data_IF_587238265871
#
_entry.id   IF_587238265871
#
_cell.length_a   1.000
_cell.length_b   1.000
_cell.length_c   1.000
_cell.angle_alpha   90.00
_cell.angle_beta   90.00
_cell.angle_gamma   90.00
#
_symmetry.space_group_name_H-M   'P 1'
#
loop_
_entity.id
_entity.type
_entity.pdbx_description
1 polymer ?
#
# COMPACT_ATOMS: atom_id res chain seq x y z
N UNK A 1 11.31 -8.06 15.20
CA UNK A 1 9.85 -7.66 13.81
C UNK A 1 10.29 -7.13 13.06
N UNK A 2 10.24 -7.39 11.89
CA UNK A 2 10.66 -6.21 10.85
C UNK A 2 9.91 -4.75 10.26
N UNK A 3 9.81 -4.06 10.36
CA UNK A 3 9.03 -3.11 9.67
C UNK A 3 9.47 -2.64 8.61
N UNK A 4 8.07 -2.85 7.13
CA UNK A 4 8.43 -2.67 6.05
C UNK A 4 7.17 -1.68 5.57
N UNK A 5 7.77 -0.42 4.77
CA UNK A 5 7.00 0.48 4.07
C UNK A 5 6.70 0.14 2.66
N UNK A 6 5.84 -0.31 2.20
CA UNK A 6 4.86 -1.08 1.23
C UNK A 6 5.01 -0.21 -0.08
N UNK A 7 5.37 -0.40 -1.21
CA UNK A 7 5.14 0.40 -2.56
C UNK A 7 3.68 -0.03 -3.01
N UNK A 8 3.06 0.71 -3.70
CA UNK A 8 1.63 0.78 -4.39
C UNK A 8 1.64 -0.80 -4.75
N UNK A 9 2.66 -0.98 -5.89
CA UNK A 9 2.64 -2.22 -7.05
C UNK A 9 3.06 -3.74 -6.07
N UNK A 10 3.53 -3.47 -4.74
CA UNK A 10 3.60 -4.67 -3.70
C UNK A 10 2.25 -4.92 -3.51
N UNK A 11 1.15 -3.81 -2.84
CA UNK A 11 0.25 -4.11 -2.13
C UNK A 11 -1.13 -4.65 -3.58
N UNK A 12 -0.93 -4.33 -4.49
CA UNK A 12 -1.58 -4.74 -5.93
C UNK A 12 -1.14 -5.99 -6.69
N UNK A 13 0.23 -6.21 -6.41
CA UNK A 13 0.71 -7.70 -6.87
C UNK A 13 -0.12 -8.58 -5.63
N UNK A 14 -0.08 -8.40 -4.68
CA UNK A 14 -0.81 -9.19 -3.67
C UNK A 14 -2.36 -9.50 -3.50
N UNK A 15 -2.70 -8.39 -3.70
CA UNK A 15 -4.69 -8.47 -4.10
C UNK A 15 -4.44 -9.46 -5.38
N UNK A 16 -3.65 -9.24 -6.98
CA UNK A 16 -4.08 -10.17 -7.76
C UNK A 16 -4.08 -11.37 -7.53
N UNK A 17 -2.72 -11.56 -6.89
CA UNK A 17 -2.22 -13.19 -7.14
C UNK A 17 -1.87 -13.24 -5.42
N UNK A 18 -1.82 -14.83 -4.77
CA UNK A 18 -2.19 -15.67 -3.75
C UNK A 18 -0.60 -16.16 -3.35
N UNK A 19 0.25 -16.72 -4.84
CA UNK A 19 1.09 -17.59 -4.90
C UNK A 19 2.07 -16.41 -4.77
N UNK A 20 2.17 -15.26 -5.06
CA UNK A 20 3.62 -14.55 -5.02
C UNK A 20 4.18 -14.25 -4.04
N UNK A 21 5.67 -13.49 -4.16
CA UNK A 21 5.93 -13.54 -2.40
C UNK A 21 5.36 -11.86 -1.72
N UNK A 22 4.60 -11.00 -2.63
CA UNK A 22 4.15 -9.84 -1.99
C UNK A 22 3.03 -10.38 -1.21
N UNK A 23 2.13 -11.17 -1.40
CA UNK A 23 1.15 -12.13 -0.58
C UNK A 23 1.52 -12.93 0.32
N UNK A 24 2.91 -13.57 0.45
CA UNK A 24 3.69 -13.89 1.59
C UNK A 24 4.76 -12.77 2.48
N UNK A 25 4.69 -12.01 1.82
CA UNK A 25 5.55 -10.77 3.05
C UNK A 25 3.91 -9.83 3.48
N UNK A 26 3.07 -9.61 2.87
CA UNK A 26 1.80 -9.10 3.46
C UNK A 26 1.42 -9.77 4.28
N UNK A 27 0.89 -11.32 4.43
CA UNK A 27 0.28 -12.18 5.57
C UNK A 27 1.46 -12.84 6.42
N UNK A 28 2.84 -12.47 6.15
CA UNK A 28 3.28 -12.84 7.28
C UNK A 28 3.40 -12.19 8.59
N UNK A 29 3.00 -12.56 9.39
CA UNK A 29 2.19 -11.95 10.98
C UNK A 29 3.82 -11.29 11.74
N UNK A 30 5.25 -11.59 11.18
CA UNK A 30 6.15 -11.20 11.81
C UNK A 30 6.82 -10.11 11.29
N UNK A 31 5.76 -9.25 10.07
CA UNK A 31 6.81 -8.61 9.31
C UNK A 31 5.22 -6.83 9.90
N UNK A 32 5.31 -6.15 10.10
CA UNK A 32 4.82 -4.53 10.24
C UNK A 32 4.88 -3.97 9.50
N UNK A 33 3.61 -4.02 8.12
CA UNK A 33 3.65 -3.40 7.20
C UNK A 33 3.10 -2.21 7.08
N UNK A 34 3.76 -1.63 6.63
CA UNK A 34 3.30 0.48 6.85
C UNK A 34 3.07 0.75 4.75
N UNK A 35 1.89 1.63 5.37
CA UNK A 35 1.75 2.40 3.35
C UNK A 35 1.64 4.17 4.38
N UNK A 36 2.16 4.74 3.54
CA UNK A 36 1.31 6.45 3.64
C UNK A 36 0.03 6.43 2.95
N UNK A 37 -0.98 7.36 3.77
CA UNK A 37 -2.11 8.01 3.45
C UNK A 37 -1.96 8.47 1.90
N UNK A 38 -1.16 9.12 1.42
CA UNK A 38 -0.58 9.24 -0.39
C UNK A 38 -0.76 7.74 -1.27
N UNK A 39 0.10 6.83 -0.63
CA UNK A 39 -0.48 5.44 -1.16
C UNK A 39 -1.52 5.12 -1.18
N UNK A 40 -2.22 4.80 0.12
CA UNK A 40 -3.23 4.11 0.24
C UNK A 40 -4.37 5.25 -0.92
N UNK A 41 -4.20 6.36 -1.17
CA UNK A 41 -5.09 7.20 -2.34
C UNK A 41 -5.07 6.16 -3.83
N UNK A 42 -3.60 6.44 -3.82
CA UNK A 42 -2.98 5.94 -5.20
C UNK A 42 -3.56 4.55 -5.26
N UNK A 43 -3.62 3.70 -4.00
CA UNK A 43 -4.13 2.43 -4.26
C UNK A 43 -5.21 1.91 -4.46
N UNK A 44 -6.59 3.24 -4.36
CA UNK A 44 -8.18 3.34 -4.78
C UNK A 44 -8.06 3.52 -6.08
N UNK A 45 -7.28 4.68 -6.11
CA UNK A 45 -7.46 4.86 -7.97
C UNK A 45 -7.06 3.66 -8.92
N UNK A 46 -5.98 2.64 -8.30
CA UNK A 46 -5.55 1.77 -9.16
C UNK A 46 -6.25 0.67 -9.35
N UNK A 47 -6.46 0.51 -7.54
CA UNK A 47 -7.98 -0.87 -7.58
C UNK A 47 -9.28 -0.52 -8.67
N UNK A 48 -9.56 0.45 -8.49
CA UNK A 48 -10.45 1.16 -9.53
C UNK A 48 -10.17 0.60 -11.20
N UNK A 49 -8.81 1.50 -11.24
CA UNK A 49 -8.81 1.56 -12.73
C UNK A 49 -8.32 0.01 -13.28
N UNK A 50 -8.03 -1.11 -12.47
CA UNK A 50 -7.95 -2.46 -12.61
C UNK A 50 -9.04 -3.02 -12.90
N UNK A 51 -10.22 -2.71 -12.34
CA UNK A 51 -11.58 -3.31 -11.74
C UNK A 51 -11.01 -4.53 -10.68
N UNK A 52 -10.15 -4.36 -10.01
CA UNK A 52 -9.64 -5.38 -8.61
C UNK A 52 -10.67 -4.95 -7.26
N UNK A 53 -11.60 -5.70 -6.81
CA UNK A 53 -12.53 -5.33 -5.85
C UNK A 53 -11.97 -4.37 -4.67
N UNK A 54 -12.51 -3.56 -4.64
CA UNK A 54 -12.18 -2.09 -3.63
C UNK A 54 -12.07 -2.82 -2.10
N UNK A 55 -13.51 -3.42 -1.82
CA UNK A 55 -13.48 -3.84 -0.49
C UNK A 55 -12.53 -5.10 -0.06
N UNK A 56 -11.93 -5.73 -1.05
CA UNK A 56 -10.49 -6.90 -0.78
C UNK A 56 -9.36 -5.24 0.11
N UNK A 57 -8.94 -4.43 -0.94
CA UNK A 57 -8.29 -3.90 -0.59
C UNK A 57 -8.39 -3.09 0.83
N UNK A 58 -9.84 -2.38 1.41
CA UNK A 58 -10.29 -1.95 2.44
C UNK A 58 -9.72 -2.97 3.45
N UNK A 59 -10.41 -4.48 3.26
CA UNK A 59 -10.39 -5.51 4.47
C UNK A 59 -8.75 -5.67 4.73
N UNK A 60 -7.91 -5.62 3.76
CA UNK A 60 -6.48 -6.41 3.73
C UNK A 60 -5.37 -5.28 4.90
N UNK A 61 -6.17 -3.73 4.14
CA UNK A 61 -5.34 -2.27 4.29
C UNK A 61 -5.91 -2.65 6.00
N UNK A 62 -7.06 -2.68 6.35
CA UNK A 62 -7.09 -2.54 7.68
C UNK A 62 -6.69 -3.73 8.23
N UNK A 63 -6.77 -5.11 8.26
CA UNK A 63 -6.12 -5.87 9.11
C UNK A 63 -4.56 -6.04 9.17
N UNK A 64 -3.85 -5.25 8.28
CA UNK A 64 -2.47 -6.23 7.90
C UNK A 64 -1.46 -4.55 7.73
N UNK A 65 -2.47 -3.32 7.98
CA UNK A 65 -1.34 -2.67 7.65
C UNK A 65 -1.51 -1.35 8.64
N UNK A 66 -0.46 -0.49 8.67
CA UNK A 66 -0.79 1.00 9.63
C UNK A 66 -0.17 2.05 8.40
N UNK A 67 -1.46 2.89 8.48
CA UNK A 67 -1.81 3.91 7.80
C UNK A 67 -0.36 4.96 8.37
N UNK A 68 0.54 5.88 7.79
CA UNK A 68 0.97 6.63 8.08
C UNK A 68 1.07 7.93 7.15
N UNK A 69 0.01 9.25 8.31
CA UNK A 69 0.18 10.27 7.63
C UNK A 69 1.28 11.15 7.77
N UNK A 70 1.18 11.74 6.11
CA UNK A 70 2.22 12.33 5.80
C UNK A 70 1.45 13.99 5.76
N UNK A 71 2.11 14.58 6.61
CA UNK A 71 1.89 16.39 6.79
C UNK A 71 1.90 16.51 5.17
N UNK A 72 2.94 16.41 5.01
CA UNK A 72 3.06 17.46 2.91
C UNK A 72 1.51 16.35 2.17
N UNK A 73 1.38 17.47 1.34
CA UNK A 73 1.05 17.25 0.09
C UNK A 73 1.57 16.49 -0.90
N UNK A 74 1.15 16.01 -1.95
CA UNK A 74 2.20 15.26 -2.96
C UNK A 74 2.70 16.33 -3.48
N UNK A 75 1.83 17.55 -3.84
CA UNK A 75 2.36 18.88 -4.47
C UNK A 75 3.38 19.30 -3.85
N UNK A 76 3.62 19.46 -2.46
CA UNK A 76 4.85 20.14 -1.58
C UNK A 76 6.22 18.78 -1.74
N UNK A 77 5.74 17.37 -1.39
CA UNK A 77 6.70 16.27 -1.75
C UNK A 77 7.81 16.71 -3.66
N UNK A 78 6.56 16.86 -4.15
CA UNK A 78 7.34 17.01 -6.10
C UNK A 78 8.23 18.10 -5.97
N UNK A 79 7.78 19.40 -5.10
CA UNK A 79 8.47 20.68 -5.25
C UNK A 79 9.81 20.20 -4.35
N UNK A 80 9.90 19.32 -3.50
CA UNK A 80 11.26 18.99 -2.75
C UNK A 80 12.12 18.35 -3.56
N UNK A 81 11.71 17.33 -4.23
CA UNK A 81 12.42 16.22 -5.18
C UNK A 81 12.56 17.12 -7.15
N UNK A 82 12.16 18.73 -7.01
CA UNK A 82 12.08 19.01 -8.50
C UNK A 82 14.21 19.49 -8.50
N UNK A 83 15.10 18.57 -8.77
CA UNK A 83 16.01 19.44 -9.45
C UNK A 83 15.72 19.82 -11.07
#
# INVERSE_FOLDING_TARGET
MVNVFLDSDVVISSLISNLGAAYQLINNKKIDCFISNISYQELLLVVKKLKIDDEKLKAIVKERFKIIKLSQSLRQIKSSYKN
#
